data_IF_700523568322
#
_entry.id   IF_700523568322
#
_cell.length_a   1.000
_cell.length_b   1.000
_cell.length_c   1.000
_cell.angle_alpha   90.00
_cell.angle_beta   90.00
_cell.angle_gamma   90.00
#
_symmetry.space_group_name_H-M   'P 1'
#
loop_
_entity.id
_entity.type
_entity.pdbx_description
1 polymer ?
#
# COMPACT_ATOMS: atom_id res chain seq x y z
N UNK A 1 23.20 0.78 -9.64
CA UNK A 1 21.80 0.25 -9.56
C UNK A 1 20.42 0.70 -10.07
N UNK A 2 19.99 1.02 -10.54
CA UNK A 2 18.49 1.34 -10.89
C UNK A 2 17.44 0.92 -11.21
N UNK A 3 16.53 1.68 -10.36
CA UNK A 3 15.52 1.45 -9.91
C UNK A 3 14.68 1.24 -10.99
N UNK A 4 14.41 0.24 -11.47
CA UNK A 4 13.29 0.19 -13.01
C UNK A 4 11.90 0.15 -12.57
N UNK A 5 11.14 0.32 -10.93
CA UNK A 5 9.82 0.52 -10.82
C UNK A 5 9.07 2.12 -10.79
N UNK A 6 10.07 3.06 -11.54
CA UNK A 6 10.61 4.59 -11.77
C UNK A 6 10.16 4.95 -12.89
N UNK A 7 10.41 4.16 -13.95
CA UNK A 7 10.14 4.67 -15.28
C UNK A 7 8.81 4.23 -16.05
N UNK A 8 7.52 3.94 -14.94
CA UNK A 8 6.39 3.45 -15.55
C UNK A 8 5.15 4.42 -15.12
N UNK A 9 3.92 4.82 -15.41
CA UNK A 9 3.16 5.44 -14.95
C UNK A 9 2.21 4.31 -14.00
N UNK A 10 1.34 4.56 -13.05
CA UNK A 10 0.53 3.76 -11.92
C UNK A 10 -0.37 2.92 -12.58
N UNK A 11 -0.82 2.98 -13.59
CA UNK A 11 -1.81 2.87 -14.70
C UNK A 11 -0.79 1.37 -15.46
N UNK A 12 0.52 1.65 -15.89
CA UNK A 12 1.25 0.59 -16.72
C UNK A 12 1.67 -0.35 -15.60
N UNK A 13 2.11 0.50 -14.00
CA UNK A 13 2.39 -0.91 -12.96
C UNK A 13 0.81 -1.86 -13.34
N UNK A 14 -0.28 -1.00 -12.66
CA UNK A 14 -1.24 -1.80 -12.86
C UNK A 14 -1.83 -2.42 -13.45
N UNK A 15 -1.61 -2.63 -14.75
CA UNK A 15 -2.00 -3.44 -16.02
C UNK A 15 -1.18 -4.36 -15.55
N UNK A 16 0.06 -4.29 -15.88
CA UNK A 16 1.31 -5.90 -15.57
C UNK A 16 0.81 -6.23 -14.29
N UNK A 17 0.35 -6.00 -12.91
CA UNK A 17 0.10 -6.44 -11.03
C UNK A 17 -1.52 -7.09 -11.78
N UNK A 18 -2.79 -6.40 -12.79
CA UNK A 18 -3.55 -7.26 -12.73
C UNK A 18 -3.16 -8.55 -13.69
N UNK A 19 -1.91 -8.62 -14.70
CA UNK A 19 -2.08 -9.71 -15.34
C UNK A 19 -1.13 -10.81 -14.81
N UNK A 20 -0.07 -10.32 -13.38
CA UNK A 20 -0.25 -11.62 -13.07
C UNK A 20 -1.18 -12.00 -11.48
N UNK A 21 -2.12 -10.91 -11.53
CA UNK A 21 -3.26 -11.55 -10.79
C UNK A 21 -3.94 -13.04 -11.39
N UNK A 22 -4.51 -12.12 -12.78
CA UNK A 22 -4.93 -13.26 -13.48
C UNK A 22 -4.06 -15.20 -13.70
N UNK A 23 -3.01 -14.90 -13.56
CA UNK A 23 -2.12 -16.11 -13.56
C UNK A 23 -2.05 -16.70 -11.93
N UNK A 24 -1.80 -16.15 -11.17
CA UNK A 24 -2.09 -16.75 -9.80
C UNK A 24 -3.25 -17.26 -9.56
N UNK A 25 -4.41 -16.75 -9.78
CA UNK A 25 -5.86 -16.68 -10.21
C UNK A 25 -6.16 -17.90 -10.41
N UNK A 26 -5.41 -18.27 -11.85
CA UNK A 26 -5.86 -19.76 -12.71
C UNK A 26 -4.96 -20.71 -12.62
N UNK A 27 -3.88 -20.68 -11.51
CA UNK A 27 -3.07 -21.46 -10.89
C UNK A 27 -4.15 -22.59 -10.06
N UNK A 28 -4.50 -23.74 -10.19
CA UNK A 28 -5.38 -24.56 -9.72
C UNK A 28 -5.31 -24.88 -8.12
N UNK A 29 -4.41 -24.34 -7.92
CA UNK A 29 -4.11 -25.13 -6.42
C UNK A 29 -4.04 -23.34 -5.26
N UNK A 30 -4.83 -22.42 -5.58
CA UNK A 30 -5.00 -21.01 -5.10
C UNK A 30 -6.30 -21.17 -4.41
N UNK A 31 -6.47 -21.03 -3.43
CA UNK A 31 -7.75 -21.85 -2.10
C UNK A 31 -7.97 -19.80 -2.04
N UNK A 32 -7.09 -18.87 -2.00
CA UNK A 32 -7.49 -17.66 -0.99
C UNK A 32 -5.50 -16.92 -1.42
N UNK A 33 -6.27 -15.66 -2.04
CA UNK A 33 -5.18 -14.85 -2.44
C UNK A 33 -4.99 -13.52 -0.97
N UNK A 34 -4.28 -13.37 -0.85
CA UNK A 34 -3.99 -11.89 0.02
C UNK A 34 -2.95 -11.45 -0.77
N UNK A 35 -3.37 -9.88 -0.37
CA UNK A 35 -2.06 -9.14 -0.97
C UNK A 35 -1.42 -8.09 0.29
N UNK A 36 -0.51 -7.84 0.20
CA UNK A 36 0.47 -7.38 1.51
C UNK A 36 1.19 -5.93 0.34
N UNK A 37 0.94 -4.77 0.46
CA UNK A 37 1.54 -3.52 -0.40
C UNK A 37 2.08 -2.75 0.22
N UNK A 38 3.25 -2.29 0.02
CA UNK A 38 4.13 -0.85 0.51
C UNK A 38 3.92 0.33 -0.42
N UNK A 39 3.61 1.47 0.25
CA UNK A 39 3.99 2.97 -0.75
C UNK A 39 3.35 2.91 -1.88
N UNK A 40 3.76 3.00 -2.63
CA UNK A 40 3.27 3.03 -4.16
C UNK A 40 2.51 2.09 -4.76
N UNK A 41 2.93 0.65 -4.01
CA UNK A 41 1.96 -0.61 -4.20
C UNK A 41 0.91 -0.56 -3.54
N UNK A 42 0.59 0.07 -2.97
CA UNK A 42 -0.79 0.38 -2.70
C UNK A 42 -1.72 1.04 -3.82
N UNK A 43 -0.96 1.70 -3.95
CA UNK A 43 -1.86 2.48 -5.36
C UNK A 43 -1.91 1.31 -6.33
N UNK A 44 -0.94 1.04 -6.28
CA UNK A 44 -0.91 -0.08 -7.83
C UNK A 44 -1.58 -1.23 -7.46
N UNK A 45 -1.80 -1.25 -6.51
CA UNK A 45 -3.22 -2.37 -5.93
C UNK A 45 -4.59 -2.17 -6.24
N UNK A 46 -4.75 -0.82 -5.53
CA UNK A 46 -5.82 0.02 -5.96
C UNK A 46 -6.56 -0.17 -6.89
N UNK A 47 -6.19 0.36 -8.14
CA UNK A 47 -5.59 0.19 -9.78
C UNK A 47 -6.31 -1.05 -10.32
N UNK A 48 -4.90 -2.12 -10.02
CA UNK A 48 -4.88 -3.57 -10.54
C UNK A 48 -6.17 -4.30 -10.03
N UNK A 49 -7.08 -4.35 -8.85
CA UNK A 49 -7.81 -4.79 -8.22
C UNK A 49 -9.39 -4.14 -9.02
N UNK A 50 -9.38 -3.05 -9.62
CA UNK A 50 -10.43 -2.62 -10.75
C UNK A 50 -10.25 -2.79 -11.74
N UNK A 51 -8.98 -3.15 -11.98
CA UNK A 51 -8.77 -4.22 -13.53
C UNK A 51 -8.78 -5.67 -13.34
N UNK A 52 -8.78 -6.14 -12.95
CA UNK A 52 -8.86 -7.64 -12.55
C UNK A 52 -9.09 -8.01 -11.03
N UNK A 53 -9.96 -8.49 -10.49
CA UNK A 53 -10.46 -8.96 -9.47
C UNK A 53 -10.22 -10.37 -9.22
N UNK A 54 -9.29 -10.85 -8.43
CA UNK A 54 -9.49 -12.55 -8.89
C UNK A 54 -10.69 -13.65 -8.02
N UNK A 55 -11.20 -14.30 -8.10
CA UNK A 55 -12.32 -14.81 -7.69
C UNK A 55 -12.37 -15.34 -6.20
N UNK A 56 -10.95 -15.44 -5.77
CA UNK A 56 -10.73 -15.64 -4.06
C UNK A 56 -9.66 -14.58 -3.84
N UNK A 57 -10.24 -13.36 -3.72
CA UNK A 57 -9.30 -12.11 -3.39
C UNK A 57 -9.87 -12.42 -1.68
N UNK A 58 -8.68 -12.84 -0.66
CA UNK A 58 -8.65 -12.63 0.17
C UNK A 58 -8.74 -11.40 1.29
N UNK A 59 -8.16 -11.15 2.07
CA UNK A 59 -7.75 -9.64 2.64
C UNK A 59 -6.60 -8.70 1.86
N UNK A 60 -6.68 -7.70 2.21
CA UNK A 60 -5.67 -6.63 1.83
C UNK A 60 -4.93 -5.79 2.81
N UNK A 61 -3.70 -5.87 2.80
CA UNK A 61 -3.12 -4.58 3.66
C UNK A 61 -2.14 -3.66 2.89
N UNK A 62 -2.14 -2.46 3.39
CA UNK A 62 -1.75 -1.57 3.12
C UNK A 62 -0.57 -0.72 4.23
N UNK A 63 0.70 -1.05 3.52
CA UNK A 63 1.54 -0.16 4.73
C UNK A 63 2.26 0.90 4.28
N UNK A 64 1.93 2.19 5.17
CA UNK A 64 2.35 3.00 4.38
C UNK A 64 2.33 3.51 2.75
N UNK A 65 0.79 3.50 2.42
CA UNK A 65 0.60 3.56 1.33
C UNK A 65 -0.17 5.27 0.88
N UNK A 66 0.20 5.83 -0.01
CA UNK A 66 -0.36 7.27 -0.03
C UNK A 66 -1.62 7.46 -0.68
N UNK A 67 -2.82 7.14 -0.01
CA UNK A 67 -3.82 6.81 -0.88
C UNK A 67 -4.77 7.88 -1.15
N UNK A 68 -4.67 9.16 -0.43
CA UNK A 68 -4.75 11.01 -0.44
C UNK A 68 -3.99 11.49 -1.28
N UNK A 69 -2.78 10.78 -1.95
CA UNK A 69 -1.48 11.51 -2.41
C UNK A 69 -0.48 12.44 -1.45
N UNK A 70 0.59 12.65 -1.97
CA UNK A 70 1.83 13.06 -1.34
C UNK A 70 2.03 14.75 -1.66
N UNK A 71 2.42 15.58 -0.76
CA UNK A 71 2.54 16.93 -1.47
C UNK A 71 4.00 17.33 -1.38
N UNK A 72 3.60 17.97 -2.82
CA UNK A 72 5.14 17.68 -4.18
C UNK A 72 6.07 18.32 -3.39
N UNK A 73 6.27 19.43 -2.17
CA UNK A 73 7.25 19.49 -1.53
C UNK A 73 7.82 18.87 -0.68
N UNK A 74 7.76 17.72 -0.21
CA UNK A 74 8.01 16.63 0.50
C UNK A 74 9.73 16.14 -0.42
N UNK A 75 9.27 16.03 -1.33
CA UNK A 75 10.44 15.36 -1.89
C UNK A 75 11.75 15.93 -2.31
N UNK A 76 12.15 17.54 -2.09
CA UNK A 76 12.90 18.41 -2.45
C UNK A 76 14.02 18.15 -1.87
N UNK A 77 13.78 17.08 -0.31
CA UNK A 77 15.26 16.60 0.67
C UNK A 77 15.82 15.02 0.17
N UNK A 78 16.72 15.21 -0.75
CA UNK A 78 17.69 14.09 -1.25
C UNK A 78 17.27 13.04 -2.11
N UNK A 79 16.07 12.92 -2.56
CA UNK A 79 15.43 12.10 -3.82
C UNK A 79 15.59 12.99 -5.05
N UNK A 80 16.03 13.79 -5.57
CA UNK A 80 16.11 14.35 -6.63
C UNK A 80 15.69 13.85 -8.41
N UNK A 81 16.13 12.51 -7.87
CA UNK A 81 15.97 12.20 -9.50
C UNK A 81 14.43 10.76 -9.78
N UNK A 82 13.25 11.01 -8.40
CA UNK A 82 12.37 10.56 -8.68
C UNK A 82 11.42 11.68 -8.86
N UNK A 83 11.57 12.76 -8.89
CA UNK A 83 10.86 14.16 -9.58
C UNK A 83 10.50 14.03 -11.47
N UNK A 84 11.09 12.65 -12.10
CA UNK A 84 11.62 12.63 -13.06
C UNK A 84 10.40 11.40 -13.36
N UNK A 85 9.78 11.09 -12.28
CA UNK A 85 9.68 9.59 -12.72
C UNK A 85 7.84 10.00 -13.03
N UNK A 86 6.90 9.86 -13.66
CA UNK A 86 5.33 9.90 -13.78
C UNK A 86 4.70 9.38 -12.59
N UNK A 87 5.09 8.18 -12.29
CA UNK A 87 4.67 7.61 -11.08
C UNK A 87 4.52 8.81 -10.08
N UNK A 88 5.50 9.55 -9.50
CA UNK A 88 5.24 10.18 -8.71
C UNK A 88 4.65 12.15 -8.80
N UNK A 89 4.46 12.20 -10.25
CA UNK A 89 3.60 12.86 -10.50
C UNK A 89 2.24 12.81 -10.25
N UNK A 90 2.15 11.65 -10.42
CA UNK A 90 0.72 11.08 -10.27
C UNK A 90 0.05 10.93 -8.75
N UNK A 91 0.97 10.95 -7.86
CA UNK A 91 0.78 10.61 -6.78
C UNK A 91 0.79 12.45 -5.72
N UNK A 92 0.45 12.97 -6.67
CA UNK A 92 0.54 14.06 -5.97
C UNK A 92 -1.18 14.41 -5.34
N UNK A 93 -1.41 15.14 -3.90
CA UNK A 93 -2.36 15.66 -3.06
C UNK A 93 -3.54 16.08 -3.77
N UNK A 94 -3.18 17.16 -4.84
CA UNK A 94 -4.04 18.11 -5.89
C UNK A 94 -5.14 17.15 -5.60
N UNK A 95 -6.36 17.79 -5.97
CA UNK A 95 -7.64 17.37 -5.95
C UNK A 95 -8.13 16.78 -7.26
N UNK A 96 -7.26 16.88 -8.23
CA UNK A 96 -7.06 16.73 -9.63
C UNK A 96 -6.11 15.44 -9.93
N UNK A 97 -5.60 15.22 -9.17
CA UNK A 97 -4.31 13.58 -9.27
C UNK A 97 -5.05 12.71 -9.62
N UNK A 98 -4.18 11.77 -10.63
CA UNK A 98 -4.91 10.39 -10.14
C UNK A 98 -5.05 9.76 -9.26
N UNK A 99 -4.37 9.56 -8.17
CA UNK A 99 -4.51 9.15 -6.77
C UNK A 99 -6.17 9.53 -6.42
N UNK A 100 -6.30 10.78 -5.68
CA UNK A 100 -7.68 11.11 -5.79
C UNK A 100 -8.38 11.03 -6.81
N UNK A 101 -7.96 10.72 -7.80
CA UNK A 101 -9.44 9.70 -8.28
C UNK A 101 -9.69 8.13 -8.40
N UNK A 102 -8.76 7.85 -7.94
CA UNK A 102 -9.03 5.94 -7.72
C UNK A 102 -10.52 5.86 -6.95
N UNK A 103 -11.41 5.45 -6.83
CA UNK A 103 -12.18 4.69 -6.65
C UNK A 103 -11.69 4.09 -4.66
N UNK A 104 -13.08 4.66 -3.76
CA UNK A 104 -12.32 4.08 -2.52
C UNK A 104 -12.39 2.34 -3.03
N UNK A 105 -11.74 1.42 -1.89
CA UNK A 105 -11.62 0.18 -2.12
C UNK A 105 -12.99 -0.62 -1.56
N UNK A 106 -13.58 -1.40 -2.37
CA UNK A 106 -14.87 -2.25 -2.10
C UNK A 106 -14.78 -3.61 -1.92
N UNK A 107 -13.53 -3.70 -1.03
CA UNK A 107 -13.13 -4.69 -0.26
C UNK A 107 -12.13 -4.47 0.70
N UNK A 108 -12.48 -5.88 1.64
CA UNK A 108 -11.97 -5.80 2.78
C UNK A 108 -10.49 -5.43 3.35
N UNK A 109 -9.67 -4.51 3.57
CA UNK A 109 -8.68 -4.24 3.89
C UNK A 109 -8.19 -3.50 5.16
N UNK A 110 -6.94 -3.53 5.85
CA UNK A 110 -6.41 -3.00 6.76
C UNK A 110 -5.27 -1.79 6.77
N UNK A 111 -5.02 -0.96 7.25
CA UNK A 111 -4.00 0.16 6.87
C UNK A 111 -2.92 0.46 7.79
N UNK A 112 -1.76 0.31 7.56
CA UNK A 112 -0.35 0.48 8.50
C UNK A 112 0.12 2.12 8.22
N UNK A 113 0.34 3.29 9.22
CA UNK A 113 1.39 3.79 9.01
C UNK A 113 2.37 4.34 9.81
N UNK A 114 3.56 4.94 9.88
CA UNK A 114 4.93 5.12 10.43
C UNK A 114 4.64 6.61 11.19
N UNK A 115 5.30 6.81 11.94
CA UNK A 115 5.00 8.13 12.98
C UNK A 115 6.10 8.92 12.01
N UNK A 116 7.09 8.15 12.10
CA UNK A 116 8.71 9.16 11.41
C UNK A 116 8.84 9.43 9.76
N UNK A 117 7.10 9.13 8.99
CA UNK A 117 7.38 8.76 7.86
C UNK A 117 7.25 10.20 7.24
N UNK A 118 8.58 10.75 6.36
CA UNK A 118 8.94 11.89 5.57
C UNK A 118 8.28 12.29 4.02
N UNK A 119 7.57 10.76 3.93
CA UNK A 119 6.98 11.25 2.98
C UNK A 119 5.71 10.78 2.18
N UNK A 120 4.66 9.72 3.26
CA UNK A 120 3.70 9.66 4.01
C UNK A 120 3.23 10.60 4.40
N UNK A 121 2.32 11.41 4.97
CA UNK A 121 1.64 11.60 5.83
C UNK A 121 0.61 10.92 6.21
N UNK A 122 0.65 10.42 7.38
CA UNK A 122 -0.43 9.79 8.68
C UNK A 122 -1.76 9.64 7.75
N UNK A 123 -2.64 10.91 7.70
CA UNK A 123 -3.99 10.82 7.29
C UNK A 123 -3.73 10.49 5.50
N UNK A 124 -2.52 10.30 4.68
CA UNK A 124 -2.73 10.12 3.57
C UNK A 124 -2.84 8.57 3.38
N UNK A 125 -2.07 7.89 4.81
CA UNK A 125 -2.10 6.70 4.87
C UNK A 125 -3.44 5.90 4.97
N UNK A 126 -4.22 6.95 5.78
CA UNK A 126 -5.65 6.96 6.07
C UNK A 126 -6.41 6.98 4.94
N UNK A 127 -7.41 5.46 4.70
CA UNK A 127 -8.52 5.86 3.94
C UNK A 127 -9.89 5.17 4.74
N UNK A 128 -11.03 5.40 4.01
CA UNK A 128 -12.05 5.35 4.51
C UNK A 128 -12.66 4.07 3.97
N UNK A 129 -13.23 3.18 4.73
CA UNK A 129 -13.59 1.85 4.77
C UNK A 129 -12.76 0.75 4.97
N UNK A 130 -11.39 1.34 6.04
CA UNK A 130 -10.62 0.51 6.62
C UNK A 130 -10.75 -0.86 7.59
N UNK A 131 -10.91 -1.61 7.80
CA UNK A 131 -11.39 -2.41 9.28
C UNK A 131 -10.45 -2.71 10.05
N UNK A 132 -9.35 -1.95 9.91
CA UNK A 132 -8.28 -1.97 10.82
C UNK A 132 -7.23 -1.05 10.74
N UNK A 133 -6.80 0.31 11.31
CA UNK A 133 -5.60 0.82 11.15
C UNK A 133 -4.88 0.96 12.31
N UNK A 134 -3.42 0.72 12.00
CA UNK A 134 -2.28 1.30 13.26
C UNK A 134 -1.45 1.85 12.54
N UNK A 135 -0.80 2.74 13.55
CA UNK A 135 0.46 3.65 13.45
C UNK A 135 1.88 2.73 14.38
N UNK A 136 3.06 3.17 13.34
CA UNK A 136 4.36 2.69 14.45
C UNK A 136 4.87 3.81 14.24
N UNK A 137 5.41 3.54 15.36
CA UNK A 137 6.97 4.41 15.63
C UNK A 137 8.35 4.44 15.28
N UNK A 138 7.99 4.51 13.66
CA UNK A 138 9.15 4.13 12.95
C UNK A 138 8.91 4.85 11.10
N UNK A 139 9.99 4.75 10.40
CA UNK A 139 10.34 5.21 8.96
C UNK A 139 9.73 4.71 8.46
N UNK A 140 9.28 4.80 7.13
CA UNK A 140 8.83 4.68 6.23
C UNK A 140 8.62 3.61 5.54
N UNK A 141 9.94 2.81 5.22
CA UNK A 141 11.03 1.97 5.44
C UNK A 141 10.79 0.86 6.16
N UNK A 142 10.90 0.95 7.28
CA UNK A 142 11.70 0.66 8.47
C UNK A 142 10.24 -0.36 9.26
N UNK A 143 8.89 0.04 8.90
CA UNK A 143 7.91 -0.68 8.55
C UNK A 143 8.16 -2.35 8.50
N UNK A 144 8.98 -2.46 7.31
CA UNK A 144 8.90 -3.98 6.97
C UNK A 144 10.17 -4.75 7.29
N UNK A 145 10.49 -3.85 8.46
CA UNK A 145 11.92 -4.92 9.08
C UNK A 145 11.57 -4.72 10.39
N UNK A 146 10.29 -4.47 11.32
CA UNK A 146 9.51 -4.81 12.01
C UNK A 146 8.50 -6.05 12.71
N UNK A 147 9.07 -6.71 13.53
CA UNK A 147 8.48 -7.78 13.61
C UNK A 147 6.88 -7.85 14.40
N UNK A 148 6.36 -6.41 14.74
CA UNK A 148 5.67 -6.51 15.57
C UNK A 148 4.17 -6.10 14.00
N UNK A 149 4.61 -5.38 13.28
CA UNK A 149 4.42 -5.05 12.20
C UNK A 149 4.17 -6.25 11.52
N UNK A 150 4.57 -7.28 11.38
CA UNK A 150 4.92 -8.66 10.48
C UNK A 150 3.74 -9.73 11.28
N UNK A 151 3.52 -9.22 12.85
CA UNK A 151 2.82 -10.31 13.46
C UNK A 151 1.35 -9.98 13.01
N UNK A 152 1.33 -8.22 13.47
CA UNK A 152 0.00 -7.48 12.72
C UNK A 152 -0.92 -8.28 11.35
N UNK A 153 0.21 -8.05 10.52
CA UNK A 153 -0.03 -8.83 9.42
C UNK A 153 -0.70 -9.77 8.86
N UNK A 154 -0.13 -10.38 9.44
CA UNK A 154 -0.25 -12.74 9.65
C UNK A 154 -1.67 -12.66 10.76
N UNK A 155 -1.84 -11.87 11.77
CA UNK A 155 -2.91 -12.11 12.47
C UNK A 155 -4.32 -11.42 11.91
N UNK A 156 -4.26 -10.27 11.07
CA UNK A 156 -5.14 -10.03 10.40
C UNK A 156 -5.32 -10.29 8.89
N UNK A 157 -4.21 -11.24 8.38
CA UNK A 157 -4.60 -11.92 7.14
C UNK A 157 -5.61 -13.00 7.66
N UNK A 158 -5.10 -13.72 8.47
CA UNK A 158 -6.18 -14.67 8.73
C UNK A 158 -7.21 -14.61 9.74
N UNK A 159 -7.39 -13.57 10.87
CA UNK A 159 -8.71 -13.30 11.84
C UNK A 159 -9.45 -12.28 11.25
N UNK A 160 -8.86 -11.35 10.15
CA UNK A 160 -9.44 -9.93 9.88
C UNK A 160 -9.16 -8.60 10.91
N UNK A 161 -8.59 -8.87 11.77
CA UNK A 161 -7.91 -7.79 12.82
C UNK A 161 -6.47 -7.82 13.68
N UNK A 162 -5.39 -6.24 13.39
CA UNK A 162 -4.63 -6.33 14.34
C UNK A 162 -4.54 -7.19 15.57
N UNK A 163 -3.16 -7.42 16.09
CA UNK A 163 -3.53 -7.74 17.70
C UNK A 163 -3.70 -6.52 18.67
N UNK A 164 -4.21 -6.81 19.78
CA UNK A 164 -4.62 -6.01 20.67
C UNK A 164 -2.67 -5.19 20.79
N UNK A 165 -3.07 -4.11 20.95
CA UNK A 165 -1.81 -3.54 21.16
C UNK A 165 -0.98 -3.34 22.45
N UNK A 166 -1.24 -4.13 23.18
CA UNK A 166 -0.57 -4.99 24.97
C UNK A 166 0.02 -5.81 24.14
N UNK A 167 -0.25 -6.84 23.56
CA UNK A 167 0.60 -7.93 23.28
C UNK A 167 1.87 -7.36 22.09
N UNK A 168 1.76 -6.83 21.69
CA UNK A 168 3.04 -5.71 21.07
C UNK A 168 4.18 -5.68 21.72
N UNK A 169 3.99 -4.74 22.56
CA UNK A 169 4.87 -3.78 23.65
C UNK A 169 5.78 -5.17 24.06
N UNK A 170 5.36 -6.50 24.26
CA UNK A 170 6.43 -7.41 25.42
C UNK A 170 7.33 -8.30 24.26
N UNK A 171 7.40 -8.05 22.98
CA UNK A 171 8.14 -8.93 21.79
C UNK A 171 9.26 -7.80 21.20
N UNK A 172 9.41 -6.43 21.74
CA UNK A 172 10.01 -5.89 21.21
C UNK A 172 11.75 -5.31 21.90
#
# INVERSE_FOLDING_TARGET
YGYFSLIGDIEAFAQRFAKTLRKIDHEANVERLHIVAHSLGGLVTRRALQIYRPEHLGRVVFLASPHRGLYAGRFWGGLLNLFRCRAVAQMSDVPGSYVNQLAAPDFEFAAMAATYDHLVPEQSAHLEGCSDFRIYPTMHTALLLRQDVARDICNYLEHGRFLDASLTKEAS
#
